data_IF_734985826183
#
_entry.id   IF_734985826183
#
_cell.length_a   1.000
_cell.length_b   1.000
_cell.length_c   1.000
_cell.angle_alpha   90.00
_cell.angle_beta   90.00
_cell.angle_gamma   90.00
#
_symmetry.space_group_name_H-M   'P 1'
#
loop_
_entity.id
_entity.type
_entity.pdbx_description
1 polymer ?
#
# COMPACT_ATOMS: atom_id res chain seq x y z
N UNK A 1 5.28 2.21 -20.17
CA UNK A 1 6.89 1.39 -19.87
C UNK A 1 7.99 2.08 -19.56
N UNK A 2 8.49 1.27 -18.72
CA UNK A 2 9.43 1.65 -17.68
C UNK A 2 11.00 1.43 -18.59
N UNK A 3 12.10 1.90 -18.49
CA UNK A 3 13.09 2.02 -19.30
C UNK A 3 14.33 1.96 -18.28
N UNK A 4 15.54 1.40 -18.29
CA UNK A 4 16.86 1.49 -17.76
C UNK A 4 17.76 1.58 -18.42
N UNK A 5 18.44 2.38 -18.89
CA UNK A 5 19.88 2.16 -19.38
C UNK A 5 21.09 2.84 -18.44
N UNK A 6 21.80 2.02 -18.55
CA UNK A 6 22.42 2.50 -17.73
C UNK A 6 24.28 2.55 -18.54
N UNK A 7 25.21 3.39 -18.27
CA UNK A 7 26.55 3.15 -19.09
C UNK A 7 27.69 1.63 -18.82
N UNK A 8 27.21 1.56 -17.89
CA UNK A 8 27.77 -0.01 -17.15
C UNK A 8 27.18 -1.05 -18.21
N UNK A 9 26.08 -0.87 -19.20
CA UNK A 9 25.36 -1.85 -20.26
C UNK A 9 24.03 -2.50 -19.74
N UNK A 10 23.31 -2.18 -18.18
CA UNK A 10 22.37 -3.04 -17.88
C UNK A 10 21.34 -1.89 -18.64
N UNK A 11 20.62 -2.78 -19.81
CA UNK A 11 19.22 -2.44 -20.68
C UNK A 11 18.23 -3.30 -20.22
N UNK A 12 17.31 -3.01 -19.48
CA UNK A 12 15.71 -3.44 -18.68
C UNK A 12 14.81 -2.70 -19.42
N UNK A 13 13.83 -3.48 -19.41
CA UNK A 13 13.09 -2.96 -20.04
C UNK A 13 11.74 -3.52 -18.95
N UNK A 14 10.42 -2.88 -18.86
CA UNK A 14 9.42 -3.11 -17.80
C UNK A 14 7.84 -3.03 -18.31
N UNK A 15 7.01 -3.16 -18.48
CA UNK A 15 5.74 -3.13 -18.97
C UNK A 15 4.88 -3.66 -18.22
N UNK A 16 4.19 -2.46 -17.66
CA UNK A 16 3.21 -2.77 -16.96
C UNK A 16 1.29 -2.23 -17.69
N UNK A 17 0.38 -2.97 -17.05
CA UNK A 17 -0.74 -1.73 -17.40
C UNK A 17 -1.49 -1.88 -16.42
N UNK A 18 -2.53 -0.37 -16.03
CA UNK A 18 -2.99 -0.51 -14.44
C UNK A 18 -3.73 0.52 -15.17
N UNK A 19 -5.37 -0.14 -14.39
CA UNK A 19 -6.24 1.15 -14.54
C UNK A 19 -6.93 1.37 -13.05
N UNK A 20 -6.97 2.17 -12.59
CA UNK A 20 -7.39 2.79 -11.41
C UNK A 20 -9.02 3.38 -11.32
N UNK A 21 -9.93 3.02 -10.28
CA UNK A 21 -10.94 3.82 -10.19
C UNK A 21 -11.20 4.47 -9.10
N UNK A 22 -11.42 5.30 -8.46
CA UNK A 22 -11.94 5.96 -7.17
C UNK A 22 -13.68 6.57 -7.14
N UNK A 23 -13.77 6.47 -6.40
CA UNK A 23 -16.05 6.79 -6.22
C UNK A 23 -15.96 6.91 -4.77
N UNK A 24 -16.47 8.43 -5.12
CA UNK A 24 -17.17 8.75 -4.19
C UNK A 24 -18.66 9.40 -3.85
N UNK A 25 -19.17 8.85 -3.01
CA UNK A 25 -21.14 9.10 -3.06
C UNK A 25 -21.15 10.35 -1.72
N UNK A 26 -21.89 11.21 -1.95
CA UNK A 26 -22.01 12.02 -1.16
C UNK A 26 -23.93 12.62 -0.60
N UNK A 27 -24.24 12.21 0.43
CA UNK A 27 -25.86 12.70 0.41
C UNK A 27 -26.16 13.91 -0.62
N UNK A 28 -27.75 14.26 -0.91
CA UNK A 28 -27.81 15.73 -1.61
C UNK A 28 -27.31 16.74 -0.56
N UNK A 29 -27.49 16.68 0.76
CA UNK A 29 -27.14 18.17 1.52
C UNK A 29 -25.31 18.07 2.05
N UNK A 30 -24.61 16.73 1.04
CA UNK A 30 -23.09 17.14 1.46
C UNK A 30 -22.35 16.76 2.87
N UNK A 31 -23.38 16.57 3.60
CA UNK A 31 -23.00 16.29 5.01
C UNK A 31 -21.99 14.54 4.77
N UNK A 32 -22.48 13.62 4.34
CA UNK A 32 -22.22 12.80 4.76
C UNK A 32 -21.41 12.34 3.13
N UNK A 33 -20.33 11.28 3.43
CA UNK A 33 -20.17 10.84 1.75
C UNK A 33 -19.33 9.36 2.84
N UNK A 34 -19.10 8.82 1.67
CA UNK A 34 -18.70 7.13 1.42
C UNK A 34 -17.48 6.92 0.15
N UNK A 35 -16.23 6.15 0.25
CA UNK A 35 -15.13 6.00 -0.76
C UNK A 35 -14.83 4.93 -0.96
N UNK A 36 -14.55 4.53 -2.47
CA UNK A 36 -14.06 3.32 -2.65
C UNK A 36 -12.89 3.69 -3.88
N UNK A 37 -12.15 2.94 -3.74
CA UNK A 37 -10.58 2.73 -4.76
C UNK A 37 -10.89 1.18 -5.05
N UNK A 38 -10.48 1.01 -6.48
CA UNK A 38 -10.19 0.14 -6.95
C UNK A 38 -9.07 -0.43 -8.17
N UNK A 39 -8.35 -1.04 -8.34
CA UNK A 39 -7.19 -1.26 -9.02
C UNK A 39 -7.71 -2.67 -9.81
N UNK A 40 -7.05 -2.14 -11.07
CA UNK A 40 -6.99 -3.69 -12.35
C UNK A 40 -5.64 -3.29 -12.99
N UNK A 41 -5.65 -4.70 -13.68
CA UNK A 41 -4.61 -4.43 -14.96
C UNK A 41 -5.01 -4.11 -15.91
N UNK A 42 -6.37 -3.62 -16.49
CA UNK A 42 -7.06 -2.79 -17.39
C UNK A 42 -8.40 -2.59 -16.83
N UNK A 43 -8.99 -1.51 -17.56
CA UNK A 43 -10.34 -1.01 -17.38
C UNK A 43 -11.37 -2.31 -17.28
N UNK A 44 -11.31 -3.00 -18.10
CA UNK A 44 -12.11 -4.09 -18.42
C UNK A 44 -12.29 -5.03 -16.60
N UNK A 45 -11.07 -4.71 -15.93
CA UNK A 45 -10.58 -5.22 -14.73
C UNK A 45 -11.60 -4.84 -13.65
N UNK A 46 -12.71 -3.24 -14.15
CA UNK A 46 -12.80 -2.61 -13.08
C UNK A 46 -14.26 -3.09 -12.42
N UNK A 47 -14.52 -3.55 -11.43
CA UNK A 47 -15.75 -3.77 -11.28
C UNK A 47 -16.85 -2.48 -10.82
N UNK A 48 -17.01 -1.45 -11.51
CA UNK A 48 -17.49 -0.14 -11.57
C UNK A 48 -19.18 -0.58 -10.51
N UNK A 49 -19.93 -1.26 -11.16
CA UNK A 49 -21.38 -1.60 -10.74
C UNK A 49 -21.30 -2.19 -8.74
N UNK A 50 -19.93 -2.58 -9.19
CA UNK A 50 -20.11 -3.74 -7.39
C UNK A 50 -19.67 -2.80 -6.69
N UNK A 51 -18.69 -1.53 -6.80
CA UNK A 51 -18.04 -0.78 -6.30
C UNK A 51 -19.53 0.92 -5.75
N UNK A 52 -20.13 0.47 -6.96
CA UNK A 52 -20.75 1.37 -6.50
C UNK A 52 -22.37 1.38 -5.43
N UNK A 53 -23.29 -0.16 -6.14
CA UNK A 53 -23.94 -0.84 -4.84
C UNK A 53 -22.87 -0.89 -3.54
N UNK A 54 -22.00 -0.90 -3.18
CA UNK A 54 -21.33 -1.62 -2.04
C UNK A 54 -20.78 0.02 -1.41
N UNK A 55 -20.98 1.16 -2.52
CA UNK A 55 -20.86 2.25 -1.50
C UNK A 55 -22.31 2.60 -0.85
N UNK A 56 -23.34 2.82 -1.69
CA UNK A 56 -24.74 3.41 -1.62
C UNK A 56 -25.16 2.59 0.21
N UNK A 57 -24.94 0.60 -0.15
CA UNK A 57 -25.32 0.44 1.27
C UNK A 57 -24.44 1.12 2.50
N UNK A 58 -23.31 1.19 2.06
CA UNK A 58 -22.23 1.96 3.09
C UNK A 58 -22.67 3.72 3.47
N UNK A 59 -23.59 3.97 2.37
CA UNK A 59 -24.14 5.42 2.19
C UNK A 59 -25.00 4.99 3.44
N UNK A 60 -25.71 4.63 3.37
CA UNK A 60 -27.25 4.11 4.37
C UNK A 60 -26.66 3.85 5.57
N UNK A 61 -25.69 2.97 6.05
CA UNK A 61 -25.06 3.01 7.46
C UNK A 61 -25.12 4.40 8.03
N UNK A 62 -24.63 5.18 7.37
CA UNK A 62 -23.89 6.63 7.80
C UNK A 62 -25.36 7.55 8.25
N UNK A 63 -26.88 6.92 8.08
CA UNK A 63 -28.37 7.56 8.51
C UNK A 63 -28.09 7.43 10.19
N UNK A 64 -27.44 6.09 10.39
CA UNK A 64 -26.85 6.04 11.82
C UNK A 64 -26.23 6.52 12.86
N UNK A 65 -26.09 7.35 13.45
CA UNK A 65 -24.75 7.36 14.37
C UNK A 65 -25.12 7.00 15.76
N UNK A 66 -24.02 6.97 16.49
CA UNK A 66 -24.16 6.28 17.72
C UNK A 66 -23.32 7.04 18.43
N UNK A 67 -23.33 7.95 19.55
CA UNK A 67 -22.39 8.47 20.38
C UNK A 67 -21.99 7.34 21.27
N UNK A 68 -20.75 7.23 21.45
CA UNK A 68 -20.04 6.51 22.46
C UNK A 68 -19.24 7.26 23.23
N UNK A 69 -19.49 6.91 24.62
CA UNK A 69 -18.77 7.18 26.12
C UNK A 69 -17.31 7.06 25.50
N UNK A 70 -16.45 7.57 26.20
CA UNK A 70 -15.22 6.78 25.88
C UNK A 70 -14.54 5.72 26.38
N UNK A 71 -13.99 5.00 25.88
CA UNK A 71 -13.21 3.61 26.39
C UNK A 71 -12.82 2.52 25.14
N UNK A 72 -12.64 1.31 25.99
CA UNK A 72 -12.16 0.31 24.57
C UNK A 72 -13.11 -0.24 23.94
N UNK A 73 -13.62 -0.20 23.00
CA UNK A 73 -13.88 -1.08 21.91
C UNK A 73 -13.27 -1.57 20.88
N UNK A 74 -13.69 -3.32 20.78
CA UNK A 74 -13.26 -3.48 18.88
C UNK A 74 -13.58 -2.74 18.22
N UNK A 75 -12.51 -2.67 17.61
CA UNK A 75 -12.53 -1.80 16.18
C UNK A 75 -12.39 -3.21 15.14
N UNK A 76 -13.42 -2.72 14.23
CA UNK A 76 -13.33 -3.79 12.91
C UNK A 76 -13.06 -2.91 11.43
N UNK A 77 -11.74 -2.67 11.30
CA UNK A 77 -11.55 -1.96 9.85
C UNK A 77 -11.72 -2.55 8.50
N UNK A 78 -12.67 -1.81 8.03
CA UNK A 78 -12.36 -1.83 6.43
C UNK A 78 -11.11 -1.86 5.83
N UNK A 79 -11.03 -2.71 4.90
CA UNK A 79 -10.25 -3.65 3.68
C UNK A 79 -9.17 -1.98 3.49
N UNK A 80 -9.69 -0.78 2.99
CA UNK A 80 -9.34 0.35 2.90
C UNK A 80 -8.69 0.75 3.68
N UNK A 81 -9.41 0.89 5.35
CA UNK A 81 -8.65 1.42 6.41
C UNK A 81 -7.35 0.78 6.71
N UNK A 82 -7.58 -0.89 6.93
CA UNK A 82 -6.40 -1.65 7.28
C UNK A 82 -5.44 -1.15 5.92
N UNK A 83 -5.44 -1.04 4.38
CA UNK A 83 -4.16 -0.96 3.63
C UNK A 83 -3.57 0.31 3.95
N UNK A 84 -4.34 1.45 4.38
CA UNK A 84 -3.68 2.78 4.80
C UNK A 84 -2.96 3.00 5.81
N UNK A 85 -3.15 1.99 6.92
CA UNK A 85 -2.45 1.41 7.97
C UNK A 85 -1.24 0.49 7.34
N UNK A 86 -1.45 -0.38 6.43
CA UNK A 86 -0.07 -1.02 6.13
C UNK A 86 0.96 -0.01 5.03
N UNK A 87 0.54 0.94 4.60
CA UNK A 87 0.94 1.81 3.69
C UNK A 87 1.87 2.76 4.53
N UNK A 88 1.18 2.91 6.05
CA UNK A 88 1.98 3.95 6.54
C UNK A 88 2.76 3.62 7.57
N UNK A 89 2.65 1.92 7.77
CA UNK A 89 3.64 0.85 8.14
C UNK A 89 4.64 0.70 7.18
N UNK A 90 4.35 1.00 6.07
CA UNK A 90 5.69 0.85 4.76
C UNK A 90 6.61 1.96 5.21
N UNK A 91 6.14 3.19 4.78
CA UNK A 91 6.79 4.58 5.54
C UNK A 91 7.71 4.95 6.50
N UNK A 92 7.32 3.43 7.51
CA UNK A 92 8.16 3.95 8.71
C UNK A 92 9.37 2.16 8.95
N UNK A 93 9.28 1.74 8.15
CA UNK A 93 9.93 0.59 8.00
C UNK A 93 11.65 0.46 7.16
N UNK A 94 11.86 2.30 7.20
CA UNK A 94 12.95 2.06 6.19
C UNK A 94 14.72 2.01 7.37
N UNK A 95 15.13 1.34 6.72
CA UNK A 95 16.18 0.90 7.51
C UNK A 95 17.04 2.19 8.20
N UNK A 96 17.35 3.53 7.35
CA UNK A 96 18.04 4.52 8.14
C UNK A 96 17.03 5.05 8.72
N UNK A 97 15.82 5.38 9.10
CA UNK A 97 14.92 5.90 9.91
C UNK A 97 15.45 5.10 11.08
N UNK A 98 15.05 3.75 11.22
CA UNK A 98 15.36 2.70 12.44
C UNK A 98 16.83 3.01 12.66
N UNK A 99 17.71 3.09 12.15
CA UNK A 99 19.05 3.03 12.55
C UNK A 99 19.59 4.94 13.20
N UNK A 100 19.13 5.70 12.82
CA UNK A 100 18.78 7.05 12.96
C UNK A 100 17.63 7.17 14.53
N UNK A 101 17.28 6.21 14.67
CA UNK A 101 16.45 6.30 15.75
C UNK A 101 15.16 7.15 15.70
N UNK A 102 14.65 7.15 14.04
CA UNK A 102 14.00 8.33 14.08
C UNK A 102 12.08 7.19 13.89
N UNK A 103 12.21 6.16 14.00
CA UNK A 103 11.15 5.33 13.79
C UNK A 103 11.28 4.26 14.86
N UNK A 104 9.64 3.89 15.41
CA UNK A 104 9.35 2.79 16.21
C UNK A 104 10.16 1.51 16.16
N UNK A 105 11.01 1.22 14.65
CA UNK A 105 11.58 0.37 14.49
C UNK A 105 12.96 0.50 14.87
N UNK A 106 13.28 1.10 15.50
CA UNK A 106 14.71 1.71 16.54
C UNK A 106 14.64 0.76 17.31
N UNK A 107 15.84 -0.10 17.79
CA UNK A 107 16.45 -0.88 19.30
C UNK A 107 17.50 -0.10 19.64
N UNK A 108 18.10 -0.24 21.15
CA UNK A 108 19.19 0.33 21.41
C UNK A 108 20.44 -0.29 20.62
N UNK A 109 20.97 0.47 19.88
CA UNK A 109 22.76 0.22 18.95
C UNK A 109 21.58 -0.65 17.70
N UNK A 110 20.71 -0.66 17.30
CA UNK A 110 20.18 -0.69 16.05
C UNK A 110 18.86 -1.21 15.38
N UNK A 111 18.58 -1.92 14.73
CA UNK A 111 16.98 -1.88 14.63
C UNK A 111 16.52 -3.15 15.30
N UNK A 112 14.96 -2.98 14.85
CA UNK A 112 14.50 -3.88 15.73
C UNK A 112 14.07 -5.20 14.56
N UNK A 113 14.66 -5.44 13.51
CA UNK A 113 14.99 -6.71 12.54
C UNK A 113 14.95 -7.83 13.50
N UNK A 114 13.97 -8.58 13.12
CA UNK A 114 13.96 -10.01 13.51
C UNK A 114 12.88 -10.01 14.66
N UNK A 115 12.67 -8.92 15.16
CA UNK A 115 11.64 -9.14 16.65
C UNK A 115 10.37 -9.64 16.05
N UNK A 116 9.50 -9.88 16.80
CA UNK A 116 8.54 -10.50 16.72
C UNK A 116 7.52 -9.27 17.04
N UNK A 117 6.98 -8.58 15.93
CA UNK A 117 6.47 -7.42 16.49
C UNK A 117 4.62 -7.39 16.26
N UNK A 118 4.33 -8.98 15.12
CA UNK A 118 3.18 -8.63 15.06
C UNK A 118 2.20 -10.35 15.38
N UNK A 119 0.86 -10.41 15.34
CA UNK A 119 0.26 -11.87 15.71
C UNK A 119 0.99 -13.38 14.62
N UNK A 120 1.29 -14.35 14.52
CA UNK A 120 2.26 -15.35 13.75
C UNK A 120 0.97 -15.22 12.78
N UNK A 121 -0.81 -14.67 12.85
CA UNK A 121 -1.00 -15.00 11.57
C UNK A 121 -1.00 -14.11 10.87
N UNK A 122 -0.56 -12.73 11.09
CA UNK A 122 0.09 -11.63 10.04
C UNK A 122 1.01 -11.74 9.28
N UNK A 123 1.09 -11.92 8.07
CA UNK A 123 2.08 -12.38 7.02
C UNK A 123 1.81 -10.89 6.24
N UNK A 124 3.10 -10.19 6.14
CA UNK A 124 3.35 -8.94 4.76
C UNK A 124 4.11 -9.55 3.77
N UNK A 125 4.09 -9.40 2.85
CA UNK A 125 4.49 -9.77 1.41
C UNK A 125 4.41 -9.11 0.38
N UNK A 126 5.74 -8.56 -0.63
CA UNK A 126 5.36 -8.26 -2.10
C UNK A 126 6.00 -9.15 -2.51
N UNK A 127 5.28 -8.80 -4.16
CA UNK A 127 5.38 -9.89 -4.95
C UNK A 127 5.36 -9.07 -6.41
N UNK A 128 6.53 -9.17 -6.99
CA UNK A 128 6.41 -8.31 -8.35
C UNK A 128 5.91 -9.13 -9.03
N UNK A 129 5.69 -10.67 -9.26
CA UNK A 129 4.79 -11.20 -10.44
C UNK A 129 3.17 -11.37 -10.11
N UNK A 130 2.76 -10.89 -8.98
CA UNK A 130 1.68 -10.66 -8.57
C UNK A 130 1.11 -10.97 -10.01
N UNK A 131 -0.61 -11.52 -10.21
CA UNK A 131 -0.75 -11.61 -11.50
C UNK A 131 -2.17 -10.50 -11.84
N UNK A 132 -2.87 -10.12 -10.20
CA UNK A 132 -3.74 -8.98 -10.02
C UNK A 132 -2.97 -7.32 -10.32
N UNK A 133 -1.50 -7.44 -9.68
CA UNK A 133 -0.59 -6.40 -9.90
C UNK A 133 0.90 -6.23 -10.44
N UNK A 134 0.99 -7.03 -11.63
CA UNK A 134 2.64 -7.33 -12.16
C UNK A 134 3.22 -5.81 -12.24
N UNK A 135 4.21 -6.14 -11.84
CA UNK A 135 5.06 -5.19 -11.71
C UNK A 135 6.36 -5.40 -12.48
N UNK A 136 7.41 -4.29 -12.47
CA UNK A 136 8.57 -4.60 -13.58
C UNK A 136 9.54 -5.17 -11.90
N UNK A 137 10.38 -6.42 -11.99
CA UNK A 137 10.79 -7.05 -11.73
C UNK A 137 12.29 -6.84 -11.98
N UNK A 138 12.55 -4.79 -11.52
CA UNK A 138 14.02 -4.85 -11.33
C UNK A 138 13.57 -3.14 -10.66
N UNK A 139 14.88 -2.67 -9.79
CA UNK A 139 14.98 -1.44 -9.19
C UNK A 139 15.11 -0.88 -10.23
N UNK A 140 14.33 0.38 -10.12
CA UNK A 140 14.41 1.75 -11.11
C UNK A 140 13.92 2.84 -10.29
N UNK A 141 15.04 3.74 -10.02
CA UNK A 141 15.42 4.70 -9.19
C UNK A 141 16.04 5.96 -10.08
N UNK A 142 15.32 7.60 -9.88
CA UNK A 142 15.40 8.65 -10.38
C UNK A 142 16.35 9.40 -9.87
N UNK A 143 16.33 9.02 -8.47
CA UNK A 143 17.19 10.13 -7.60
C UNK A 143 17.33 8.95 -6.49
N UNK A 144 18.36 9.15 -5.45
CA UNK A 144 18.43 8.33 -4.33
C UNK A 144 17.55 9.27 -3.31
N UNK A 145 17.12 8.59 -2.24
CA UNK A 145 15.96 8.24 -1.35
C UNK A 145 16.32 7.56 -0.05
N UNK A 146 15.61 8.11 1.14
CA UNK A 146 15.73 7.12 2.42
C UNK A 146 14.91 5.32 1.72
N UNK A 147 14.38 5.57 0.52
CA UNK A 147 13.82 4.75 0.08
C UNK A 147 14.65 3.13 -0.89
N UNK A 148 15.15 4.12 -1.38
CA UNK A 148 15.83 3.71 -2.23
C UNK A 148 17.24 4.06 -3.39
N UNK A 149 18.13 3.65 -3.85
CA UNK A 149 19.56 4.46 -3.91
C UNK A 149 19.50 4.38 -5.66
N UNK A 150 20.08 5.70 -6.70
CA UNK A 150 20.14 5.27 -8.01
C UNK A 150 21.05 4.23 -8.38
N UNK A 151 22.33 3.69 -7.48
CA UNK A 151 23.29 2.73 -7.48
C UNK A 151 22.44 1.39 -7.36
N UNK A 152 21.01 1.39 -6.94
CA UNK A 152 20.76 -0.09 -6.87
C UNK A 152 20.41 0.08 -8.35
N UNK A 153 20.50 0.20 -9.01
CA UNK A 153 19.73 0.42 -10.51
C UNK A 153 19.58 -1.06 -11.21
N UNK A 154 18.59 -1.69 -11.92
CA UNK A 154 19.01 -3.29 -12.56
C UNK A 154 19.04 -3.91 -11.34
N UNK A 155 19.01 -3.90 -10.15
CA UNK A 155 18.86 -4.94 -9.11
C UNK A 155 17.73 -5.50 -9.45
N UNK A 156 17.27 -7.20 -9.87
CA UNK A 156 16.34 -7.72 -9.49
C UNK A 156 15.43 -7.59 -8.10
N UNK A 157 14.69 -7.40 -8.59
CA UNK A 157 13.03 -7.45 -7.39
C UNK A 157 12.68 -8.77 -7.89
N UNK A 158 12.79 -9.71 -6.46
CA UNK A 158 11.71 -10.69 -6.13
C UNK A 158 10.77 -10.55 -5.00
N UNK A 159 9.72 -11.69 -5.06
CA UNK A 159 8.76 -11.83 -3.70
C UNK A 159 9.68 -11.56 -2.34
N UNK A 160 9.31 -11.01 -1.75
CA UNK A 160 9.83 -11.09 -0.31
C UNK A 160 8.91 -10.64 0.97
N UNK A 161 9.02 -11.62 1.92
CA UNK A 161 8.14 -11.44 3.01
C UNK A 161 9.01 -10.70 3.70
N UNK A 162 8.02 -9.63 4.55
CA UNK A 162 8.53 -8.55 5.33
C UNK A 162 8.22 -8.57 7.03
N UNK A 163 7.22 -9.64 6.82
CA UNK A 163 6.52 -9.64 8.32
C UNK A 163 6.12 -11.31 8.55
#
# INVERSE_FOLDING_TARGET
AEELGTRTGVRLRGVRTAASLTLTLKTADLKRSVWAGGLGTGMAGLEVAGMYQGLRERLGWTEHQLQLDPGHYEVILQPSAAADMLLRLAWEMQARGADEERTVFASRGGTRVGERMYAPEVTIESDPQDPRMRVPGFVRSLRSSEYSSVFDNGLPVGRTTWV
#
